data_IF_489360189047
#
_entry.id   IF_489360189047
#
_cell.length_a   1.000
_cell.length_b   1.000
_cell.length_c   1.000
_cell.angle_alpha   90.00
_cell.angle_beta   90.00
_cell.angle_gamma   90.00
#
_symmetry.space_group_name_H-M   'P 1'
#
loop_
_entity.id
_entity.type
_entity.pdbx_description
1 polymer ?
#
# COMPACT_ATOMS: atom_id res chain seq x y z
N UNK A 1 8.13 -11.42 -25.62
CA UNK A 1 7.84 -12.55 -25.63
C UNK A 1 7.86 -13.70 -25.00
N UNK A 2 7.23 -13.70 -23.81
CA UNK A 2 7.34 -14.19 -22.46
C UNK A 2 6.14 -15.16 -22.32
N UNK A 3 4.76 -15.04 -23.01
CA UNK A 3 3.78 -16.03 -22.46
C UNK A 3 3.77 -17.41 -22.92
N UNK A 4 4.85 -18.10 -23.53
CA UNK A 4 4.72 -19.28 -23.86
C UNK A 4 5.43 -20.40 -22.85
N UNK A 5 5.58 -19.68 -21.89
CA UNK A 5 6.81 -20.51 -21.25
C UNK A 5 5.74 -20.80 -19.94
N UNK A 6 4.91 -20.05 -19.05
CA UNK A 6 4.05 -20.34 -17.63
C UNK A 6 3.24 -21.01 -18.50
N UNK A 7 2.49 -21.40 -19.75
CA UNK A 7 1.62 -22.03 -20.02
C UNK A 7 1.59 -23.79 -19.73
N UNK A 8 2.21 -24.13 -20.53
CA UNK A 8 3.19 -25.72 -20.55
C UNK A 8 3.75 -26.42 -19.10
N UNK A 9 3.89 -25.38 -18.19
CA UNK A 9 4.60 -25.49 -16.59
C UNK A 9 2.98 -25.62 -16.23
N UNK A 10 1.97 -24.81 -15.97
CA UNK A 10 0.63 -24.95 -15.22
C UNK A 10 -0.09 -26.19 -15.52
N UNK A 11 0.08 -26.60 -17.49
CA UNK A 11 -0.77 -27.71 -17.28
C UNK A 11 0.05 -29.11 -17.43
N UNK A 12 1.11 -29.49 -17.08
CA UNK A 12 1.76 -30.48 -17.21
C UNK A 12 1.65 -30.99 -15.59
N UNK A 13 0.99 -32.03 -15.33
CA UNK A 13 1.46 -32.54 -14.21
C UNK A 13 2.48 -33.92 -13.90
N UNK A 14 3.43 -33.90 -15.24
CA UNK A 14 4.51 -34.34 -14.64
C UNK A 14 5.63 -33.89 -14.34
N UNK A 15 5.55 -32.25 -14.17
CA UNK A 15 6.78 -31.36 -13.58
C UNK A 15 6.66 -31.20 -12.51
N UNK A 16 6.88 -32.14 -11.38
CA UNK A 16 7.17 -32.51 -10.39
C UNK A 16 7.70 -31.05 -9.43
N UNK A 17 7.95 -30.90 -8.18
CA UNK A 17 8.40 -29.68 -7.60
C UNK A 17 10.10 -29.00 -8.42
N UNK A 18 10.59 -30.70 -8.61
CA UNK A 18 11.92 -30.31 -9.19
C UNK A 18 11.70 -29.37 -10.48
N UNK A 19 11.04 -29.70 -11.26
CA UNK A 19 10.41 -28.81 -12.57
C UNK A 19 10.16 -27.54 -12.24
N UNK A 20 9.58 -27.21 -11.44
CA UNK A 20 9.11 -26.57 -10.89
C UNK A 20 10.17 -25.49 -10.75
N UNK A 21 11.05 -25.57 -9.61
CA UNK A 21 12.36 -24.88 -9.39
C UNK A 21 13.04 -23.96 -9.92
N UNK A 22 13.41 -25.09 -11.32
CA UNK A 22 13.99 -24.42 -12.67
C UNK A 22 12.97 -22.89 -13.00
N UNK A 23 12.10 -23.38 -13.25
CA UNK A 23 11.15 -21.97 -13.40
C UNK A 23 10.16 -20.97 -12.34
N UNK A 24 10.49 -21.41 -11.40
CA UNK A 24 10.18 -20.40 -10.28
C UNK A 24 11.01 -19.52 -9.94
N UNK A 25 11.99 -19.03 -10.48
CA UNK A 25 12.25 -17.55 -10.27
C UNK A 25 11.66 -17.16 -11.41
N UNK A 26 11.60 -17.23 -12.65
CA UNK A 26 11.09 -16.61 -14.04
C UNK A 26 9.29 -16.29 -13.59
N UNK A 27 9.10 -16.98 -12.69
CA UNK A 27 7.61 -17.16 -12.50
C UNK A 27 7.27 -16.08 -11.42
N UNK A 28 8.27 -15.92 -10.39
CA UNK A 28 8.26 -15.10 -9.49
C UNK A 28 9.00 -13.49 -9.87
N UNK A 29 9.53 -13.39 -10.86
CA UNK A 29 10.27 -12.27 -11.66
C UNK A 29 8.49 -11.84 -13.03
N UNK A 30 8.14 -12.75 -13.58
CA UNK A 30 7.39 -11.95 -14.31
C UNK A 30 5.91 -11.30 -13.00
N UNK A 31 5.91 -12.45 -12.12
CA UNK A 31 4.77 -11.77 -11.17
C UNK A 31 5.04 -10.25 -10.66
N UNK A 32 6.42 -10.16 -10.23
CA UNK A 32 6.88 -8.92 -9.51
C UNK A 32 7.00 -8.17 -11.45
N UNK A 33 6.77 -8.34 -12.04
CA UNK A 33 6.94 -7.28 -13.15
C UNK A 33 5.46 -7.24 -13.35
N UNK A 34 4.37 -8.13 -13.37
CA UNK A 34 3.11 -7.32 -13.74
C UNK A 34 2.51 -6.80 -12.44
N UNK A 35 2.98 -7.33 -11.21
CA UNK A 35 2.38 -6.94 -9.54
C UNK A 35 3.39 -5.62 -9.24
N UNK A 36 4.41 -5.23 -10.03
CA UNK A 36 5.19 -4.41 -9.71
C UNK A 36 4.84 -3.30 -8.10
N UNK A 37 5.51 -3.34 -7.10
CA UNK A 37 5.10 -2.30 -6.00
C UNK A 37 4.50 -1.04 -6.84
N UNK A 38 4.12 -0.33 -7.83
CA UNK A 38 3.54 0.71 -8.28
C UNK A 38 3.94 1.69 -7.46
N UNK A 39 3.68 1.37 -5.44
CA UNK A 39 3.82 2.44 -4.45
C UNK A 39 5.09 1.81 -3.57
N UNK A 40 5.92 2.77 -3.50
CA UNK A 40 6.74 2.63 -2.67
C UNK A 40 6.22 3.34 -1.61
N UNK A 41 6.33 1.85 -0.09
CA UNK A 41 5.64 2.48 1.21
C UNK A 41 6.15 4.03 1.84
N UNK A 42 7.57 4.06 1.71
CA UNK A 42 8.47 5.32 2.07
C UNK A 42 7.91 6.59 1.80
N UNK A 43 7.19 6.56 -0.02
CA UNK A 43 7.09 7.82 -0.37
C UNK A 43 5.57 8.26 0.25
N UNK A 44 4.27 7.28 0.36
CA UNK A 44 3.07 7.34 1.16
C UNK A 44 2.98 7.51 2.55
N UNK A 45 4.36 7.93 2.96
CA UNK A 45 4.74 8.37 4.85
C UNK A 45 3.85 9.66 4.55
N UNK A 46 3.10 10.43 5.95
CA UNK A 46 2.68 11.96 5.79
C UNK A 46 3.73 12.32 6.11
N UNK A 47 4.14 13.44 5.69
CA UNK A 47 4.78 14.28 5.96
C UNK A 47 4.60 15.08 7.16
N UNK A 48 5.23 15.44 8.25
CA UNK A 48 5.02 15.73 10.04
C UNK A 48 4.01 17.35 9.60
N UNK A 49 2.88 17.20 10.26
CA UNK A 49 1.72 18.29 10.18
C UNK A 49 2.24 19.92 11.02
N UNK A 50 2.91 20.79 10.24
CA UNK A 50 3.48 21.99 10.80
C UNK A 50 2.84 22.55 12.36
N UNK A 51 3.56 23.12 12.58
CA UNK A 51 3.08 23.64 14.29
C UNK A 51 1.82 24.94 14.05
N UNK A 52 1.44 25.42 12.97
CA UNK A 52 0.69 26.32 13.00
C UNK A 52 -0.02 25.63 11.31
N UNK A 53 -0.20 24.89 11.06
CA UNK A 53 -0.56 24.56 9.67
C UNK A 53 -2.40 24.07 9.56
N UNK A 54 -2.80 24.44 8.75
CA UNK A 54 -4.19 24.41 8.69
C UNK A 54 -4.58 22.63 8.33
N UNK A 55 -5.22 22.04 9.62
CA UNK A 55 -5.64 20.88 9.14
C UNK A 55 -6.04 20.21 7.93
N UNK A 56 -6.94 20.69 7.75
CA UNK A 56 -7.75 20.79 6.16
C UNK A 56 -6.77 20.80 4.76
N UNK A 57 -5.90 21.83 4.69
CA UNK A 57 -5.05 22.04 3.70
C UNK A 57 -3.53 21.25 4.06
N UNK A 58 -3.41 20.71 5.32
CA UNK A 58 -2.22 19.49 4.91
C UNK A 58 -3.14 18.22 4.66
N UNK A 59 -4.14 17.75 5.13
CA UNK A 59 -5.27 16.33 4.49
C UNK A 59 -5.02 16.62 3.04
N UNK A 60 -5.81 17.86 2.20
CA UNK A 60 -5.47 18.03 1.12
C UNK A 60 -4.14 17.84 0.34
N UNK A 61 -2.99 17.97 0.93
CA UNK A 61 -1.71 18.07 0.51
C UNK A 61 -1.46 16.60 0.82
N UNK A 62 -1.29 16.24 1.70
CA UNK A 62 -1.12 14.67 1.72
C UNK A 62 -1.67 13.63 0.76
N UNK A 63 -3.54 14.13 0.51
CA UNK A 63 -4.21 13.56 -0.21
C UNK A 63 -3.83 13.71 -1.97
N UNK A 64 -3.29 14.90 -2.04
CA UNK A 64 -2.67 15.18 -3.66
C UNK A 64 -1.28 14.09 -3.77
N UNK A 65 -0.53 14.43 -2.84
CA UNK A 65 0.28 13.53 -2.77
C UNK A 65 0.12 11.46 -2.67
N UNK A 66 -0.71 11.30 -2.34
CA UNK A 66 -1.27 10.37 -2.48
C UNK A 66 -1.68 9.67 -3.63
N UNK A 67 -2.34 10.81 -4.59
CA UNK A 67 -3.31 10.25 -5.80
C UNK A 67 -1.75 10.21 -6.51
N UNK A 68 -1.03 10.86 -6.68
CA UNK A 68 0.40 10.88 -7.29
C UNK A 68 1.37 9.59 -7.22
N UNK A 69 0.99 9.33 -6.18
CA UNK A 69 1.88 8.25 -5.85
C UNK A 69 1.38 6.85 -6.35
N UNK A 70 -0.08 6.57 -6.05
CA UNK A 70 -0.97 5.65 -6.41
C UNK A 70 -1.32 5.53 -7.48
N UNK A 71 -1.66 6.72 -8.64
CA UNK A 71 -2.01 6.83 -9.51
C UNK A 71 -3.60 6.54 -9.36
N UNK A 72 -4.29 6.56 -8.26
CA UNK A 72 -5.83 5.54 -7.58
C UNK A 72 -6.18 6.99 -7.05
N UNK A 73 -7.71 6.67 -7.03
CA UNK A 73 -8.51 7.55 -5.47
C UNK A 73 -8.47 6.79 -4.53
N UNK A 74 -7.97 7.74 -3.90
CA UNK A 74 -7.84 6.47 -2.52
C UNK A 74 -9.22 6.37 -1.75
N UNK A 75 -10.31 7.56 -2.48
CA UNK A 75 -11.61 7.09 -1.75
C UNK A 75 -12.36 5.89 -2.25
N UNK A 76 -11.97 5.77 -3.79
CA UNK A 76 -12.50 4.48 -3.97
C UNK A 76 -12.87 3.00 -3.60
N UNK A 77 -11.10 3.06 -3.04
CA UNK A 77 -10.24 1.29 -2.30
C UNK A 77 -10.61 1.67 -1.18
N UNK A 78 -11.04 0.50 0.14
CA UNK A 78 -11.20 0.60 1.15
C UNK A 78 -9.51 0.80 1.89
N UNK A 79 -8.90 -0.47 1.01
CA UNK A 79 -7.65 -0.57 1.42
C UNK A 79 -6.48 0.44 1.58
N UNK A 80 -6.75 1.61 0.53
CA UNK A 80 -5.92 2.77 0.18
C UNK A 80 -6.55 3.21 1.28
N UNK A 81 -8.01 3.78 1.69
CA UNK A 81 -8.33 4.43 2.75
C UNK A 81 -7.89 4.38 3.81
N UNK A 82 -7.89 2.90 4.33
CA UNK A 82 -7.03 2.54 5.74
C UNK A 82 -5.96 2.80 5.86
N UNK A 83 -4.93 2.78 4.83
CA UNK A 83 -3.88 2.81 4.79
C UNK A 83 -3.05 4.44 4.76
N UNK A 84 -4.02 5.06 3.84
CA UNK A 84 -4.17 6.73 3.90
C UNK A 84 -3.93 7.31 5.29
N UNK A 85 -5.07 6.80 6.45
CA UNK A 85 -5.33 7.06 7.34
C UNK A 85 -4.35 6.55 8.64
N UNK A 86 -3.97 5.74 8.11
CA UNK A 86 -2.63 5.21 9.42
C UNK A 86 -1.38 5.94 9.10
N UNK A 87 -1.40 6.28 7.50
CA UNK A 87 -0.20 7.10 7.60
C UNK A 87 -0.24 8.55 7.98
N UNK A 88 -1.43 9.09 7.89
CA UNK A 88 -2.02 10.13 8.84
C UNK A 88 -1.78 10.30 10.28
N UNK A 89 -2.26 8.82 10.68
CA UNK A 89 -2.21 8.95 12.23
C UNK A 89 -0.55 8.92 12.55
N UNK A 90 0.30 7.77 11.85
CA UNK A 90 1.44 8.08 11.98
C UNK A 90 2.38 9.12 12.35
N UNK A 91 2.03 10.20 11.54
CA UNK A 91 2.65 11.65 11.00
C UNK A 91 2.30 12.50 11.85
N UNK A 92 1.42 12.31 12.95
CA UNK A 92 0.76 13.43 13.87
C UNK A 92 1.52 13.48 15.27
N UNK A 93 1.53 14.55 16.04
CA UNK A 93 2.57 14.38 17.20
C UNK A 93 1.57 13.24 18.18
N UNK A 94 2.51 12.74 19.16
CA UNK A 94 1.94 11.69 20.33
C UNK A 94 0.97 12.45 21.47
N UNK A 95 0.81 13.96 21.64
CA UNK A 95 0.05 14.98 22.26
C UNK A 95 -1.18 15.07 21.51
N UNK A 96 -1.31 14.77 19.78
CA UNK A 96 -2.75 15.37 19.17
C UNK A 96 -2.78 13.26 18.99
N UNK A 97 -2.38 12.53 18.71
CA UNK A 97 -2.88 11.24 19.22
C UNK A 97 -3.49 10.75 20.12
N UNK A 98 -2.79 11.31 21.53
CA UNK A 98 -3.32 11.43 22.78
C UNK A 98 -4.84 11.50 23.17
N UNK A 99 -4.82 12.99 22.65
CA UNK A 99 -6.40 13.74 22.90
C UNK A 99 -7.13 13.04 21.84
N UNK A 100 -6.98 12.84 20.61
CA UNK A 100 -7.93 12.01 19.46
C UNK A 100 -8.47 10.75 19.75
N UNK A 101 -7.61 9.83 20.85
CA UNK A 101 -7.80 8.35 20.97
C UNK A 101 -8.73 8.56 21.99
N UNK A 102 -8.70 10.06 22.91
CA UNK A 102 -9.64 9.91 23.97
C UNK A 102 -11.05 10.55 23.26
N UNK A 103 -11.18 11.00 22.28
CA UNK A 103 -12.14 11.56 21.97
C UNK A 103 -13.06 10.63 20.86
N UNK A 104 -12.02 10.17 20.28
CA UNK A 104 -12.98 9.47 18.74
C UNK A 104 -12.47 7.99 18.80
N UNK A 105 -11.57 7.47 19.87
CA UNK A 105 -10.44 6.05 19.75
C UNK A 105 -10.12 6.22 18.36
N UNK A 106 -8.87 6.80 17.90
CA UNK A 106 -8.69 6.26 16.96
C UNK A 106 -8.33 4.57 16.37
N UNK A 107 -7.89 4.24 17.42
CA UNK A 107 -7.27 2.73 17.81
C UNK A 107 -8.49 1.57 17.70
N UNK A 108 -9.69 2.11 18.06
CA UNK A 108 -11.50 1.42 17.83
C UNK A 108 -11.63 1.19 16.74
N UNK A 109 -11.60 2.18 15.97
CA UNK A 109 -11.88 1.67 14.24
C UNK A 109 -11.64 0.79 13.74
N UNK A 110 -10.37 0.64 13.79
CA UNK A 110 -8.64 -0.55 13.23
C UNK A 110 -9.81 -2.39 13.98
N UNK A 111 -10.79 -1.88 14.58
CA UNK A 111 -11.35 -3.47 15.51
C UNK A 111 -12.79 -4.11 14.08
N UNK A 112 -12.27 -4.36 13.42
CA UNK A 112 -12.86 -5.45 12.25
C UNK A 112 -11.92 -6.27 11.99
#
# INVERSE_FOLDING_TARGET
MVRARLKNVADNPMIDGVGFDRVRQNVWQALRDYYSPKMDPQALRGDPLGESENLAAYLEKQLKKWRLETEQDIRTNQLLTTMFRNSIIEAMSSQVKSRLEEVVGLTSSMSH
#
